data_IF_650174406643
#
_entry.id   IF_650174406643
#
_cell.length_a   1.000
_cell.length_b   1.000
_cell.length_c   1.000
_cell.angle_alpha   90.00
_cell.angle_beta   90.00
_cell.angle_gamma   90.00
#
_symmetry.space_group_name_H-M   'P 1'
#
loop_
_entity.id
_entity.type
_entity.pdbx_description
1 polymer ?
#
# COMPACT_ATOMS: atom_id res chain seq x y z
N UNK A 1 16.73 3.08 -5.58
CA UNK A 1 15.22 3.13 -4.56
C UNK A 1 14.45 3.87 -5.60
N UNK A 2 14.85 4.93 -6.23
CA UNK A 2 13.58 5.38 -7.05
C UNK A 2 13.24 4.63 -8.38
N UNK A 3 14.22 4.02 -8.86
CA UNK A 3 14.12 3.22 -9.97
C UNK A 3 12.78 2.43 -10.02
N UNK A 4 12.99 1.78 -8.78
CA UNK A 4 11.58 0.81 -8.16
C UNK A 4 10.14 0.84 -8.46
N UNK A 5 10.02 2.57 -8.32
CA UNK A 5 8.82 3.48 -8.48
C UNK A 5 8.22 3.40 -9.71
N UNK A 6 9.78 3.73 -11.03
CA UNK A 6 9.33 3.36 -12.42
C UNK A 6 9.16 2.23 -12.98
N UNK A 7 9.09 0.63 -12.17
CA UNK A 7 8.70 -0.46 -12.39
C UNK A 7 7.43 -0.28 -13.28
N UNK A 8 6.90 -0.86 -14.73
CA UNK A 8 6.03 -0.96 -15.16
C UNK A 8 4.97 -1.95 -14.18
N UNK A 9 3.91 -1.59 -14.60
CA UNK A 9 2.53 -2.13 -14.00
C UNK A 9 2.45 -3.56 -14.63
N UNK A 10 1.46 -4.25 -14.02
CA UNK A 10 1.16 -5.57 -14.66
C UNK A 10 -0.10 -5.33 -15.73
N UNK A 11 0.37 -6.16 -16.79
CA UNK A 11 -0.94 -6.51 -17.87
C UNK A 11 -2.03 -5.65 -17.46
N UNK A 12 -2.82 -6.85 -16.51
CA UNK A 12 -4.31 -6.25 -16.21
C UNK A 12 -4.27 -5.43 -14.91
N UNK A 13 -3.90 -4.53 -15.10
CA UNK A 13 -4.10 -3.42 -14.62
C UNK A 13 -5.60 -2.74 -14.27
N UNK A 14 -6.32 -2.43 -13.24
CA UNK A 14 -5.89 -2.25 -11.24
C UNK A 14 -6.51 -3.76 -11.16
N UNK A 15 -6.55 -4.43 -11.85
CA UNK A 15 -7.32 -5.74 -11.19
C UNK A 15 -6.26 -6.85 -10.62
N UNK A 16 -5.16 -6.90 -11.11
CA UNK A 16 -3.64 -7.26 -10.72
C UNK A 16 -2.74 -5.65 -11.21
N UNK A 17 -1.63 -6.20 -9.58
CA UNK A 17 -0.50 -5.12 -9.97
C UNK A 17 0.94 -5.20 -9.52
N UNK A 18 1.92 -4.55 -9.55
CA UNK A 18 3.03 -5.12 -8.64
C UNK A 18 3.18 -4.32 -7.81
N UNK A 19 3.20 -4.88 -6.59
CA UNK A 19 3.86 -4.82 -4.88
C UNK A 19 5.48 -4.68 -5.05
N UNK A 20 5.87 -3.66 -4.78
CA UNK A 20 7.48 -4.20 -4.45
C UNK A 20 7.25 -3.47 -2.77
N UNK A 21 7.87 -4.79 -1.73
CA UNK A 21 8.04 -5.22 -0.58
C UNK A 21 8.89 -4.01 0.08
N UNK A 22 8.78 -3.78 1.12
CA UNK A 22 9.32 -2.63 1.81
C UNK A 22 9.84 -2.84 3.59
N UNK A 23 8.39 -3.84 3.85
CA UNK A 23 9.02 -4.06 5.37
C UNK A 23 7.94 -5.54 5.34
N UNK A 24 8.77 -6.75 6.10
CA UNK A 24 7.75 -7.67 6.57
C UNK A 24 7.06 -7.33 7.30
N UNK A 25 6.53 -8.61 7.72
CA UNK A 25 4.73 -8.84 8.78
C UNK A 25 6.06 -8.86 10.06
N UNK A 26 6.26 -8.57 11.13
CA UNK A 26 6.53 -8.64 12.30
C UNK A 26 7.33 -7.03 12.76
N UNK A 27 6.87 -5.84 11.98
CA UNK A 27 7.74 -4.73 11.77
C UNK A 27 6.78 -3.59 12.92
N UNK A 28 7.13 -3.05 13.70
CA UNK A 28 6.32 -1.99 14.72
C UNK A 28 6.47 -0.83 14.25
N UNK A 29 6.80 -0.65 12.78
CA UNK A 29 6.12 0.96 11.90
C UNK A 29 6.24 0.16 10.19
N UNK A 30 5.08 1.16 9.78
CA UNK A 30 4.78 1.27 8.58
C UNK A 30 5.77 2.26 7.71
N UNK A 31 6.40 1.97 6.33
CA UNK A 31 7.06 2.66 5.69
C UNK A 31 6.17 3.34 4.89
N UNK A 32 6.36 5.06 4.86
CA UNK A 32 5.68 5.47 3.46
C UNK A 32 6.72 6.21 3.05
N UNK A 33 7.16 5.84 1.14
CA UNK A 33 7.73 6.42 0.54
C UNK A 33 7.12 7.38 -0.45
N UNK A 34 7.91 9.02 -0.42
CA UNK A 34 8.02 9.83 -1.10
C UNK A 34 8.43 9.88 -2.52
N UNK A 35 8.34 10.33 -3.72
CA UNK A 35 8.81 10.26 -4.51
C UNK A 35 10.58 11.61 -4.39
N UNK A 36 10.20 12.82 -3.86
CA UNK A 36 11.64 13.13 -3.14
C UNK A 36 12.47 12.41 -2.86
N UNK A 37 12.12 11.19 -2.15
CA UNK A 37 13.30 10.11 -1.37
C UNK A 37 13.08 10.15 -0.21
N UNK A 38 12.53 11.17 0.86
CA UNK A 38 12.17 10.98 2.02
C UNK A 38 11.42 9.22 2.45
N UNK A 39 11.50 9.03 3.48
CA UNK A 39 10.42 7.96 3.83
C UNK A 39 9.74 8.57 5.21
N UNK A 40 8.65 8.49 5.40
CA UNK A 40 8.13 8.76 6.52
C UNK A 40 7.01 7.40 7.42
N UNK A 41 7.44 7.37 8.78
CA UNK A 41 7.08 5.68 9.36
C UNK A 41 5.76 6.43 10.12
N UNK A 42 5.01 5.49 9.81
CA UNK A 42 3.78 5.28 10.74
C UNK A 42 3.77 4.76 12.08
N UNK A 43 4.03 4.88 12.97
CA UNK A 43 4.57 4.00 13.96
C UNK A 43 3.17 3.40 14.97
N UNK A 44 3.18 1.73 14.80
CA UNK A 44 2.77 1.47 15.97
C UNK A 44 2.26 1.77 17.66
N UNK A 45 1.03 1.31 17.83
CA UNK A 45 1.23 2.00 19.31
C UNK A 45 2.08 1.49 20.21
N UNK A 46 2.78 0.45 20.14
CA UNK A 46 4.21 0.29 20.79
C UNK A 46 5.38 -0.15 20.03
N UNK A 47 6.35 -0.10 20.89
CA UNK A 47 7.49 -1.61 19.84
C UNK A 47 7.28 -2.83 20.03
N UNK A 48 6.19 -3.29 20.74
CA UNK A 48 5.83 -4.54 21.29
C UNK A 48 5.09 -5.03 20.07
N UNK A 49 3.92 -4.37 19.94
CA UNK A 49 2.97 -5.01 18.86
C UNK A 49 3.23 -4.48 17.54
N UNK A 50 3.51 -5.78 16.67
CA UNK A 50 4.10 -5.96 15.74
C UNK A 50 2.86 -6.31 14.33
N UNK A 51 3.48 -5.94 13.33
CA UNK A 51 2.27 -6.33 12.21
C UNK A 51 2.47 -7.75 11.90
N UNK A 52 0.84 -7.73 11.66
CA UNK A 52 0.41 -9.45 10.85
C UNK A 52 0.55 -9.47 9.32
N UNK A 53 1.24 -8.16 9.08
CA UNK A 53 0.87 -8.42 7.58
C UNK A 53 2.24 -7.62 7.08
N UNK A 54 2.85 -8.14 5.75
CA UNK A 54 3.80 -6.99 5.28
C UNK A 54 3.17 -5.78 4.31
N UNK A 55 4.18 -4.85 4.29
CA UNK A 55 4.08 -3.87 3.61
C UNK A 55 4.89 -3.37 2.62
N UNK A 56 4.13 -2.99 1.20
CA UNK A 56 4.76 -2.31 0.60
C UNK A 56 5.07 -1.14 -0.67
N UNK A 57 4.93 -0.99 -1.31
CA UNK A 57 4.51 0.20 -2.29
C UNK A 57 4.02 -0.10 -3.86
N UNK A 58 3.43 0.40 -4.51
CA UNK A 58 2.53 0.05 -5.76
C UNK A 58 3.92 0.88 -6.57
N UNK A 59 4.24 0.85 -7.97
CA UNK A 59 5.39 1.18 -8.72
C UNK A 59 4.09 2.20 -9.40
N UNK A 60 4.61 3.19 -10.38
CA UNK A 60 3.85 4.27 -11.13
C UNK A 60 2.63 4.67 -10.72
N UNK A 61 2.55 4.83 -9.07
CA UNK A 61 1.24 5.69 -8.57
C UNK A 61 1.84 6.67 -8.19
N UNK A 62 0.74 7.98 -7.80
CA UNK A 62 1.37 9.13 -7.51
C UNK A 62 0.19 9.45 -6.64
N UNK A 63 0.28 9.27 -5.68
CA UNK A 63 -0.66 10.62 -4.95
C UNK A 63 0.03 11.58 -3.44
N UNK A 64 -0.74 12.50 -3.48
CA UNK A 64 0.24 13.82 -2.77
C UNK A 64 1.36 13.82 -2.21
N UNK A 65 2.23 13.65 -3.22
CA UNK A 65 3.47 13.20 -3.40
C UNK A 65 4.37 12.23 -2.42
N UNK A 66 3.80 10.67 -2.56
CA UNK A 66 4.06 9.69 -2.39
C UNK A 66 3.89 8.55 -2.91
N UNK A 67 4.52 7.58 -3.25
CA UNK A 67 4.34 6.62 -3.83
C UNK A 67 2.88 5.40 -3.12
N UNK A 68 1.77 5.12 -3.75
CA UNK A 68 0.80 4.74 -3.25
C UNK A 68 1.14 3.14 -2.15
N UNK A 69 1.58 3.23 -0.98
CA UNK A 69 1.66 2.11 -0.24
C UNK A 69 0.47 0.90 0.15
N UNK A 70 0.60 -0.26 0.51
CA UNK A 70 0.36 -1.55 -0.01
C UNK A 70 0.58 -1.95 1.30
N UNK A 71 -0.91 -2.81 1.74
CA UNK A 71 -0.57 -3.84 2.75
C UNK A 71 -0.89 -4.78 2.43
N UNK A 72 -0.18 -5.89 3.12
CA UNK A 72 -0.27 -6.88 1.92
C UNK A 72 -0.02 -8.53 3.07
N UNK A 73 -1.48 -8.89 2.82
CA UNK A 73 -2.12 -10.34 3.49
C UNK A 73 -1.73 -11.60 2.55
N UNK A 74 -1.04 -12.21 3.53
CA UNK A 74 -0.25 -13.53 3.40
C UNK A 74 0.55 -14.19 4.12
N UNK A 75 0.06 -15.69 3.97
CA UNK A 75 1.06 -16.68 4.59
C UNK A 75 2.40 -17.02 4.82
N UNK A 76 2.67 -16.52 2.98
CA UNK A 76 4.33 -16.60 2.83
C UNK A 76 5.01 -15.60 3.09
N UNK A 77 6.38 -15.64 3.93
CA UNK A 77 7.02 -14.82 4.19
C UNK A 77 7.80 -14.10 2.21
N UNK A 78 7.72 -12.85 2.55
CA UNK A 78 7.84 -11.95 1.07
C UNK A 78 9.88 -11.62 1.19
N UNK A 79 10.90 -11.87 0.24
CA UNK A 79 11.75 -10.94 0.41
C UNK A 79 11.70 -9.65 0.48
N UNK A 80 12.14 -8.31 1.46
CA UNK A 80 12.32 -7.34 1.19
C UNK A 80 12.88 -6.84 -0.53
N UNK A 81 12.02 -5.80 -0.59
CA UNK A 81 12.74 -5.34 -2.09
C UNK A 81 12.17 -6.36 -3.11
N UNK A 82 11.84 -7.35 -2.98
CA UNK A 82 11.08 -8.27 -3.61
C UNK A 82 9.45 -7.82 -4.78
N UNK A 83 9.64 -8.13 -5.60
CA UNK A 83 8.55 -7.91 -7.14
C UNK A 83 7.59 -8.75 -6.70
N UNK A 84 6.50 -8.73 -6.34
CA UNK A 84 5.12 -9.44 -6.45
C UNK A 84 3.88 -9.16 -6.76
N UNK A 85 3.52 -10.06 -7.38
CA UNK A 85 1.61 -9.75 -8.10
C UNK A 85 0.87 -9.93 -7.01
N UNK A 86 -0.21 -8.91 -7.20
CA UNK A 86 -1.20 -8.58 -6.00
C UNK A 86 -2.50 -8.30 -6.69
N UNK A 87 -3.49 -8.29 -5.74
CA UNK A 87 -5.11 -8.15 -6.23
C UNK A 87 -5.72 -7.12 -4.95
N UNK A 88 -5.95 -6.25 -5.60
CA UNK A 88 -6.85 -5.37 -4.45
C UNK A 88 -7.77 -6.01 -3.10
N UNK A 89 -7.72 -5.80 -2.62
CA UNK A 89 -9.08 -5.98 -1.82
C UNK A 89 -10.19 -5.15 -0.96
N UNK A 90 -9.53 -4.08 -0.61
CA UNK A 90 -9.54 -2.69 0.21
C UNK A 90 -8.69 -1.67 -0.08
N UNK A 91 -9.92 -0.30 0.01
CA UNK A 91 -9.04 1.00 -0.27
C UNK A 91 -8.83 1.56 1.21
N UNK A 92 -7.95 1.35 2.10
CA UNK A 92 -8.02 1.95 3.79
C UNK A 92 -7.37 3.27 3.89
N UNK A 93 -7.94 4.10 4.40
CA UNK A 93 -7.68 5.53 4.77
C UNK A 93 -7.10 5.35 6.09
N UNK A 94 -6.05 5.43 6.37
CA UNK A 94 -5.44 6.06 8.06
C UNK A 94 -5.29 7.35 8.16
N UNK A 95 -5.79 7.88 9.19
CA UNK A 95 -5.23 9.30 9.36
C UNK A 95 -4.36 9.53 11.05
N UNK A 96 -3.50 9.87 10.43
CA UNK A 96 -2.52 9.75 11.98
C UNK A 96 -1.85 11.27 12.06
N UNK A 97 -2.40 12.03 13.28
CA UNK A 97 -2.33 13.48 13.80
C UNK A 97 -2.59 14.23 12.46
N UNK A 98 -1.78 15.13 11.75
CA UNK A 98 -2.01 16.47 10.71
C UNK A 98 -2.00 15.30 9.11
N UNK A 99 -2.19 14.07 9.55
CA UNK A 99 -1.64 13.57 8.19
C UNK A 99 -2.81 12.41 8.11
N UNK A 100 -3.19 11.75 6.57
CA UNK A 100 -3.58 11.00 6.44
C UNK A 100 -3.41 10.16 4.79
N UNK A 101 -2.82 8.67 4.97
CA UNK A 101 -2.66 8.01 3.89
C UNK A 101 -3.47 6.87 3.36
N UNK A 102 -3.82 6.93 1.98
CA UNK A 102 -4.40 6.21 1.59
C UNK A 102 -3.21 4.51 1.11
N UNK A 103 -3.82 3.81 1.44
CA UNK A 103 -3.22 2.17 1.21
C UNK A 103 -4.22 1.26 0.55
N UNK A 104 -3.49 0.67 -0.71
CA UNK A 104 -4.58 -0.37 -0.71
C UNK A 104 -4.54 -1.88 0.21
N UNK A 105 -5.22 -2.66 0.57
CA UNK A 105 -5.00 -3.92 1.33
C UNK A 105 -5.20 -4.55 -0.14
N UNK A 106 -3.97 -5.86 0.07
CA UNK A 106 -3.88 -6.55 -0.96
C UNK A 106 -3.94 -7.91 -0.19
N UNK A 107 -3.71 -9.22 -1.30
CA UNK A 107 -2.86 -10.63 -1.41
C UNK A 107 -2.41 -10.97 -2.26
N UNK A 108 -1.71 -11.72 -2.49
CA UNK A 108 -1.21 -12.18 -3.38
C UNK A 108 -2.20 -13.11 -4.81
N UNK A 109 -1.88 -13.10 -6.15
CA UNK A 109 -2.84 -13.22 -7.38
C UNK A 109 -3.21 -15.17 -7.37
N UNK A 110 -2.62 -15.53 -6.52
CA UNK A 110 -2.69 -16.99 -6.56
C UNK A 110 -3.50 -17.68 -5.28
N UNK A 111 -3.23 -16.77 -4.09
CA UNK A 111 -3.71 -16.84 -2.42
C UNK A 111 -5.05 -16.90 -2.45
N UNK A 112 -5.74 -18.50 -2.16
CA UNK A 112 -6.61 -18.23 -1.28
C UNK A 112 -7.35 -17.52 0.52
N UNK A 113 -6.76 -16.71 0.09
CA UNK A 113 -7.10 -15.95 1.87
C UNK A 113 -8.55 -15.17 1.75
N UNK A 114 -8.90 -15.27 2.98
CA UNK A 114 -10.46 -14.34 3.28
C UNK A 114 -9.85 -13.18 4.30
N UNK A 115 -10.07 -12.36 4.01
CA UNK A 115 -9.59 -11.09 4.85
C UNK A 115 -10.65 -10.14 4.69
N UNK A 116 -11.31 -10.99 6.31
CA UNK A 116 -12.66 -10.14 6.19
C UNK A 116 -12.51 -8.60 7.08
N UNK A 117 -13.42 -7.50 6.12
CA UNK A 117 -13.34 -6.14 6.71
C UNK A 117 -12.86 -5.80 8.23
N UNK A 118 -13.85 -6.67 9.39
CA UNK A 118 -13.67 -6.80 10.32
C UNK A 118 -12.35 -7.00 11.18
N UNK A 119 -11.90 -8.20 10.52
CA UNK A 119 -10.60 -8.92 10.93
C UNK A 119 -9.44 -7.48 10.83
N UNK A 120 -9.87 -7.28 9.20
CA UNK A 120 -8.66 -5.84 8.84
C UNK A 120 -8.91 -4.67 9.53
N UNK A 121 -10.47 -4.33 10.21
CA UNK A 121 -10.26 -3.26 11.10
C UNK A 121 -9.88 -3.39 12.08
N UNK A 122 -10.25 -4.64 13.00
CA UNK A 122 -9.42 -5.29 14.12
C UNK A 122 -7.62 -4.76 14.37
N UNK A 123 -7.46 -5.60 12.92
CA UNK A 123 -5.91 -5.87 13.15
C UNK A 123 -5.32 -4.25 13.36
N UNK A 124 -5.80 -3.50 12.40
CA UNK A 124 -4.90 -2.22 12.03
C UNK A 124 -5.68 -0.86 13.48
N UNK A 125 -6.60 -1.24 13.89
CA UNK A 125 -6.61 -0.14 15.36
C UNK A 125 -5.88 -0.95 16.33
N UNK A 126 -5.63 -2.58 16.41
CA UNK A 126 -4.79 -2.97 17.58
C UNK A 126 -3.28 -2.44 17.11
N UNK A 127 -3.24 -2.53 15.87
CA UNK A 127 -1.41 -2.28 15.85
C UNK A 127 -1.58 -0.19 16.36
N UNK A 128 -2.31 0.00 15.53
CA UNK A 128 -2.15 1.74 15.15
C UNK A 128 -2.24 2.26 16.98
N UNK A 129 -3.51 1.84 17.44
CA UNK A 129 -3.63 2.06 18.87
C UNK A 129 -4.34 3.88 18.22
N UNK A 130 -5.20 4.00 17.24
CA UNK A 130 -5.80 5.24 17.00
C UNK A 130 -7.66 4.78 16.98
N UNK A 131 -8.14 5.82 17.47
CA UNK A 131 -9.69 6.00 17.51
C UNK A 131 -10.10 5.41 16.23
N UNK A 132 -11.25 4.32 16.12
CA UNK A 132 -12.40 3.58 15.07
C UNK A 132 -13.08 5.05 13.87
N UNK A 133 -12.61 6.13 13.95
CA UNK A 133 -12.88 7.51 13.26
C UNK A 133 -11.80 7.48 12.40
N UNK A 134 -10.74 7.55 12.76
CA UNK A 134 -9.47 7.53 12.18
C UNK A 134 -9.21 6.39 10.66
N UNK A 135 -9.92 4.99 11.09
CA UNK A 135 -9.36 4.29 9.85
C UNK A 135 -10.95 3.92 9.11
N UNK A 136 -11.10 4.59 7.79
CA UNK A 136 -11.55 4.04 6.53
C UNK A 136 -11.63 2.99 6.16
N UNK A 137 -12.54 2.22 5.97
CA UNK A 137 -12.09 0.91 4.99
C UNK A 137 -13.24 0.57 3.82
N UNK A 138 -12.88 1.33 2.69
CA UNK A 138 -13.47 1.02 1.57
C UNK A 138 -13.66 0.06 0.85
N UNK A 139 -14.36 -0.22 -0.47
CA UNK A 139 -14.54 -1.41 -0.97
C UNK A 139 -13.11 -1.50 -2.31
N UNK A 140 -13.52 -3.06 -2.58
CA UNK A 140 -12.78 -3.36 -3.20
C UNK A 140 -12.64 -2.42 -4.86
N UNK A 141 -13.79 -1.67 -5.35
CA UNK A 141 -13.90 -0.87 -6.57
C UNK A 141 -13.40 0.06 -6.35
N UNK A 142 -13.61 0.93 -5.18
CA UNK A 142 -12.79 1.92 -4.52
C UNK A 142 -11.50 2.20 -5.24
N UNK A 143 -11.08 0.66 -4.24
CA UNK A 143 -9.44 0.37 -4.09
C UNK A 143 -8.78 0.90 -6.21
N UNK A 144 -9.67 -0.25 -6.71
CA UNK A 144 -8.99 0.10 -8.30
C UNK A 144 -9.59 1.34 -8.54
N UNK A 145 -10.49 2.08 -8.47
CA UNK A 145 -10.64 2.82 -9.25
C UNK A 145 -9.56 4.65 -8.78
N UNK A 146 -9.14 3.92 -7.36
CA UNK A 146 -7.72 4.85 -6.59
C UNK A 146 -6.72 4.57 -7.68
N UNK A 147 -6.32 3.06 -7.62
CA UNK A 147 -5.21 2.74 -8.68
C UNK A 147 -5.06 3.58 -9.45
N UNK A 148 -6.25 3.43 -10.63
CA UNK A 148 -6.15 4.02 -12.13
C UNK A 148 -5.75 5.48 -11.91
N UNK A 149 -6.55 6.08 -10.92
CA UNK A 149 -5.92 7.75 -11.39
C UNK A 149 -4.76 7.68 -10.41
N UNK A 150 -4.43 7.75 -9.79
CA UNK A 150 -3.05 7.40 -9.38
C UNK A 150 -1.55 6.95 -10.27
N UNK A 151 -2.15 6.09 -10.91
CA UNK A 151 -1.26 5.85 -12.12
C UNK A 151 -1.34 6.37 -13.32
N UNK A 152 -2.78 7.20 -13.72
CA UNK A 152 -2.83 8.25 -14.66
C UNK A 152 -2.17 9.76 -13.83
N UNK A 153 -2.11 10.08 -12.62
CA UNK A 153 -1.28 11.21 -12.25
C UNK A 153 0.49 11.34 -12.07
N UNK A 154 0.58 10.03 -12.02
CA UNK A 154 2.03 9.97 -11.88
C UNK A 154 2.15 9.75 -13.68
N UNK A 155 1.51 8.69 -14.84
CA UNK A 155 2.24 9.48 -15.82
C UNK A 155 2.31 11.09 -16.58
N UNK A 156 1.17 11.29 -16.17
CA UNK A 156 1.09 12.82 -16.20
C UNK A 156 1.95 13.75 -15.87
N UNK A 157 2.45 13.05 -14.81
CA UNK A 157 3.73 14.06 -13.91
C UNK A 157 4.90 13.09 -14.38
N UNK A 158 5.72 12.26 -14.62
CA UNK A 158 6.75 11.78 -14.67
C UNK A 158 6.88 11.22 -15.74
N UNK A 159 6.35 11.15 -16.82
CA UNK A 159 6.19 10.24 -17.97
C UNK A 159 5.86 11.38 -19.05
N UNK A 160 6.18 12.86 -18.97
CA UNK A 160 5.68 14.17 -19.85
C UNK A 160 6.80 13.00 -21.45
N UNK A 161 5.84 12.82 -22.40
CA UNK A 161 5.65 12.23 -23.31
C UNK A 161 7.05 13.09 -23.86
N UNK A 162 8.39 12.46 -24.34
CA UNK A 162 8.73 12.77 -25.49
C UNK A 162 8.44 13.31 -26.82
N UNK A 163 8.15 14.30 -26.71
CA UNK A 163 7.58 14.70 -28.02
C UNK A 163 9.11 14.51 -28.93
N UNK A 164 8.19 13.29 -29.98
CA UNK A 164 9.61 13.49 -31.15
C UNK A 164 8.99 14.44 -32.19
#
# INVERSE_FOLDING_TARGET
>A
MKELFLLDQHNNFPDKFYGVITAQKGVSAIPVYYYNGEVKLILGRSETVKTLFHVGFIPRTYDNEYVVPTIIFTNFDLPMFGKVILEPLYLVKIVVEDSAYEFVVSKLEKENILVEREFLKKVLLEFLGIPSEALIIESENKAKAFLINTNKTFTSKFIIVRKV
#
